data_IF_763690530055
#
_entry.id   IF_763690530055
#
_cell.length_a   1.000
_cell.length_b   1.000
_cell.length_c   1.000
_cell.angle_alpha   90.00
_cell.angle_beta   90.00
_cell.angle_gamma   90.00
#
_symmetry.space_group_name_H-M   'P 1'
#
loop_
_entity.id
_entity.type
_entity.pdbx_description
1 polymer ?
#
# COMPACT_ATOMS: atom_id res chain seq x y z
N UNK A 1 7.98 9.00 -3.07
CA UNK A 1 7.58 10.54 -3.35
C UNK A 1 6.57 10.72 -5.26
N UNK A 2 6.32 10.30 -5.84
CA UNK A 2 5.43 10.17 -7.33
C UNK A 2 4.39 10.36 -6.05
N UNK A 3 3.83 9.14 -5.53
CA UNK A 3 2.58 8.92 -4.34
C UNK A 3 2.14 10.36 -3.53
N UNK A 4 3.13 11.22 -3.29
CA UNK A 4 3.03 12.03 -1.95
C UNK A 4 2.93 13.10 -2.91
N UNK A 5 3.15 13.40 -4.17
CA UNK A 5 2.95 14.78 -4.71
C UNK A 5 1.74 14.42 -5.41
N UNK A 6 1.46 12.96 -6.22
CA UNK A 6 0.12 12.61 -6.64
C UNK A 6 -0.96 12.64 -5.39
N UNK A 7 -0.66 12.49 -4.31
CA UNK A 7 -1.49 12.78 -2.79
C UNK A 7 -1.30 14.48 -2.12
N UNK A 8 -0.79 14.80 -2.46
CA UNK A 8 -0.51 16.30 -1.97
C UNK A 8 -1.44 17.40 -3.17
N UNK A 9 -1.28 16.85 -4.58
CA UNK A 9 -2.18 17.72 -5.29
C UNK A 9 -3.69 17.05 -5.17
N UNK A 10 -4.09 15.78 -5.00
CA UNK A 10 -5.73 15.39 -4.93
C UNK A 10 -6.20 15.67 -3.23
N UNK A 11 -5.47 15.99 -2.08
CA UNK A 11 -5.33 16.58 -1.34
C UNK A 11 -5.85 17.75 -1.15
N UNK A 12 -5.62 18.58 -1.92
CA UNK A 12 -5.97 20.20 -2.74
C UNK A 12 -7.50 20.05 -2.56
N UNK A 13 -7.99 19.02 -3.68
CA UNK A 13 -9.52 18.77 -4.29
C UNK A 13 -10.09 18.02 -3.22
N UNK A 14 -9.60 17.64 -1.88
CA UNK A 14 -9.86 16.82 -0.86
C UNK A 14 -11.90 17.03 -0.63
N UNK A 15 -12.25 18.86 -0.31
CA UNK A 15 -13.34 19.17 -0.45
C UNK A 15 -14.23 18.31 -1.49
N UNK A 16 -13.82 18.60 -2.11
CA UNK A 16 -15.09 17.86 -3.21
C UNK A 16 -15.04 16.45 -3.18
N UNK A 17 -16.56 16.20 -2.76
CA UNK A 17 -16.85 14.70 -2.77
C UNK A 17 -16.55 13.32 -3.91
N UNK A 18 -16.96 13.66 -5.57
CA UNK A 18 -15.87 13.05 -6.05
C UNK A 18 -14.71 12.89 -6.21
N UNK A 19 -13.87 13.61 -5.72
CA UNK A 19 -12.61 13.46 -4.94
C UNK A 19 -12.34 12.69 -3.67
N UNK A 20 -13.31 12.60 -2.85
CA UNK A 20 -12.76 12.00 -1.94
C UNK A 20 -13.29 10.65 -2.13
N UNK A 21 -14.89 10.21 -3.17
CA UNK A 21 -15.13 8.94 -3.48
C UNK A 21 -14.20 8.01 -4.13
N UNK A 22 -13.44 9.18 -5.33
CA UNK A 22 -12.74 8.91 -5.92
C UNK A 22 -11.04 8.03 -4.99
N UNK A 23 -10.67 8.93 -4.17
CA UNK A 23 -9.51 8.49 -3.29
C UNK A 23 -10.06 7.30 -2.64
N UNK A 24 -10.76 7.35 -1.83
CA UNK A 24 -11.64 6.06 -1.22
C UNK A 24 -12.15 4.50 -2.42
N UNK A 25 -12.17 4.72 -3.36
CA UNK A 25 -12.42 3.82 -4.33
C UNK A 25 -10.59 3.23 -4.55
N UNK A 26 -9.75 3.71 -4.88
CA UNK A 26 -8.29 3.67 -5.00
C UNK A 26 -7.52 2.84 -3.88
N UNK A 27 -7.91 3.48 -2.86
CA UNK A 27 -7.48 2.81 -1.47
C UNK A 27 -7.83 1.78 -1.20
N UNK A 28 -9.70 1.03 -1.65
CA UNK A 28 -10.06 0.11 -0.96
C UNK A 28 -9.22 -1.16 -2.06
N UNK A 29 -8.54 -0.87 -2.83
CA UNK A 29 -7.91 -2.42 -3.98
C UNK A 29 -6.45 -2.03 -3.23
N UNK A 30 -5.89 -3.85 -2.79
CA UNK A 30 -4.64 -3.29 -2.61
C UNK A 30 -3.88 -3.62 -3.33
N UNK A 31 -2.36 -3.03 -3.22
CA UNK A 31 -1.72 -2.95 -4.53
C UNK A 31 -1.60 -4.23 -5.22
N UNK A 32 -1.90 -5.15 -4.45
CA UNK A 32 -1.40 -6.51 -5.65
C UNK A 32 -2.44 -6.79 -6.44
N UNK A 33 -3.67 -6.31 -6.65
CA UNK A 33 -4.53 -6.17 -7.57
C UNK A 33 -4.27 -5.03 -8.74
N UNK A 34 -3.67 -4.06 -8.25
CA UNK A 34 -3.38 -3.25 -9.30
C UNK A 34 -2.11 -3.48 -9.96
N UNK A 35 -1.35 -4.16 -9.26
CA UNK A 35 0.20 -5.07 -9.85
C UNK A 35 -0.76 -6.12 -11.24
N UNK A 36 -1.39 -6.87 -11.14
CA UNK A 36 -1.82 -7.62 -11.60
C UNK A 36 -2.57 -7.14 -12.93
N UNK A 37 -3.44 -5.73 -12.47
CA UNK A 37 -4.38 -5.37 -13.99
C UNK A 37 -3.11 -4.53 -14.68
N UNK A 38 -2.13 -3.92 -13.72
CA UNK A 38 -1.06 -2.77 -14.54
C UNK A 38 -0.21 -4.46 -15.30
N UNK A 39 -0.24 -5.28 -15.08
CA UNK A 39 0.69 -6.20 -15.67
C UNK A 39 0.38 -6.41 -17.06
N UNK A 40 -1.41 -6.52 -17.01
CA UNK A 40 -2.15 -6.87 -18.39
C UNK A 40 -1.45 -5.65 -19.72
N UNK A 41 -1.25 -4.36 -18.96
CA UNK A 41 -1.05 -3.31 -19.65
C UNK A 41 0.11 -2.97 -20.16
N UNK A 42 0.96 -3.04 -19.27
CA UNK A 42 2.37 -2.80 -19.42
C UNK A 42 3.26 -3.97 -19.33
N UNK A 43 2.86 -5.04 -18.99
CA UNK A 43 3.75 -6.39 -19.21
C UNK A 43 4.37 -6.28 -17.30
N UNK A 44 5.53 -7.23 -16.98
CA UNK A 44 6.42 -7.44 -16.20
C UNK A 44 7.26 -6.45 -16.21
N UNK A 45 7.30 -5.41 -15.58
CA UNK A 45 7.73 -4.03 -15.91
C UNK A 45 8.27 -3.35 -14.81
N UNK A 46 8.93 -2.62 -14.40
CA UNK A 46 9.03 -1.43 -13.35
C UNK A 46 8.45 -0.37 -13.07
N UNK A 47 7.60 0.00 -14.16
CA UNK A 47 6.90 0.92 -14.38
C UNK A 47 5.20 0.25 -14.04
N UNK A 48 5.57 -0.96 -14.04
CA UNK A 48 3.97 -2.05 -13.40
C UNK A 48 4.10 -1.47 -11.46
N UNK A 49 4.67 -1.97 -10.74
CA UNK A 49 5.46 -2.09 -9.92
C UNK A 49 5.56 -0.56 -9.35
N UNK A 50 5.62 0.30 -9.89
CA UNK A 50 5.72 1.62 -9.38
C UNK A 50 3.87 2.01 -9.49
N UNK A 51 3.45 1.57 -10.81
CA UNK A 51 1.88 2.41 -10.81
C UNK A 51 1.16 1.74 -9.50
N UNK A 52 1.18 0.30 -9.53
CA UNK A 52 0.86 -0.48 -8.49
C UNK A 52 0.69 -0.27 -6.96
N UNK A 53 1.78 0.56 -6.81
CA UNK A 53 2.39 1.23 -5.43
C UNK A 53 1.72 2.91 -5.28
N UNK A 54 2.10 3.44 -6.38
CA UNK A 54 1.94 4.52 -6.47
C UNK A 54 0.20 5.02 -6.14
N UNK A 55 -0.31 4.22 -6.71
CA UNK A 55 -1.69 4.81 -7.60
C UNK A 55 -2.51 4.90 -5.95
N UNK A 56 -2.42 3.55 -5.27
CA UNK A 56 -3.15 3.71 -3.59
C UNK A 56 -2.72 4.13 -2.36
N UNK A 57 -1.21 4.51 -2.68
CA UNK A 57 -0.80 5.26 -1.99
C UNK A 57 -0.95 6.34 -1.98
N UNK A 58 -1.10 6.85 -3.35
CA UNK A 58 -1.93 8.71 -3.57
C UNK A 58 -2.96 8.60 -3.15
N UNK A 59 -4.07 8.09 -3.22
CA UNK A 59 -5.31 7.71 -2.58
C UNK A 59 -5.56 8.02 -1.20
N UNK A 60 -4.45 7.20 -0.33
CA UNK A 60 -4.29 7.01 1.22
C UNK A 60 -3.61 8.53 1.71
N UNK A 61 -2.94 8.93 0.91
CA UNK A 61 -1.67 10.36 1.23
C UNK A 61 -3.22 11.30 1.09
N UNK A 62 -3.42 11.50 -0.41
CA UNK A 62 -4.87 11.92 -0.19
C UNK A 62 -5.55 12.55 0.62
N UNK A 63 -5.95 11.38 1.77
CA UNK A 63 -7.07 11.34 2.40
C UNK A 63 -6.31 12.06 3.81
N UNK A 64 -5.03 11.53 3.98
CA UNK A 64 -4.45 11.82 5.10
C UNK A 64 -4.20 13.53 5.64
N UNK A 65 -3.41 14.01 3.88
CA UNK A 65 -3.04 15.04 4.07
C UNK A 65 -3.89 16.38 4.01
N UNK A 66 -5.38 15.77 3.43
CA UNK A 66 -6.74 16.05 3.61
C UNK A 66 -7.21 16.53 4.98
N UNK A 67 -6.93 15.13 5.87
CA UNK A 67 -7.30 15.62 7.33
C UNK A 67 -6.48 16.05 7.82
N UNK A 68 -5.04 16.19 7.96
CA UNK A 68 -4.38 16.97 8.14
C UNK A 68 -4.33 18.52 7.96
N UNK A 69 -4.62 18.70 7.17
CA UNK A 69 -5.55 20.36 6.84
C UNK A 69 -6.60 20.90 7.43
N UNK A 70 -7.43 19.85 7.57
CA UNK A 70 -8.83 20.18 8.27
C UNK A 70 -8.45 20.73 10.07
N UNK A 71 -7.26 19.60 10.56
CA UNK A 71 -7.11 19.66 11.78
C UNK A 71 -6.08 21.20 12.22
N UNK A 72 -5.25 21.31 11.35
CA UNK A 72 -4.67 22.97 11.78
C UNK A 72 -5.58 23.97 12.25
N UNK A 73 -5.26 24.09 13.57
CA UNK A 73 -6.02 25.90 14.01
C UNK A 73 -5.97 26.72 13.00
N UNK A 74 -7.18 27.11 12.73
CA UNK A 74 -7.35 28.42 11.98
C UNK A 74 -7.15 29.75 12.34
N UNK A 75 -6.47 29.87 13.85
CA UNK A 75 -6.38 31.20 14.35
C UNK A 75 -5.11 31.86 13.64
N UNK A 76 -4.16 31.07 13.71
CA UNK A 76 -3.21 31.97 12.92
C UNK A 76 -3.28 32.51 11.41
N UNK A 77 -4.42 31.74 10.59
CA UNK A 77 -4.97 32.46 9.70
C UNK A 77 -6.00 33.50 9.62
N UNK A 78 -6.76 33.76 10.48
CA UNK A 78 -7.25 35.11 10.82
C UNK A 78 -6.63 35.99 10.73
N UNK A 79 -5.01 36.09 12.01
CA UNK A 79 -4.63 37.24 12.14
C UNK A 79 -3.77 37.57 10.89
N UNK A 80 -3.73 37.02 9.77
CA UNK A 80 -2.90 37.68 8.64
C UNK A 80 -3.98 38.63 7.73
N UNK A 81 -3.42 39.82 7.31
CA UNK A 81 -3.94 41.10 7.21
C UNK A 81 -4.34 40.92 5.69
N UNK A 82 -5.93 40.91 5.53
CA UNK A 82 -6.13 40.50 3.99
C UNK A 82 -6.57 39.02 3.25
N UNK A 83 -6.24 37.94 4.77
CA UNK A 83 -7.22 36.91 4.10
C UNK A 83 -8.10 36.91 3.62
N UNK A 84 -9.01 37.78 3.86
CA UNK A 84 -10.83 36.92 3.00
C UNK A 84 -10.37 37.27 1.65
N UNK A 85 -9.42 37.30 0.77
CA UNK A 85 -9.37 37.48 -0.64
C UNK A 85 -8.19 36.55 -1.57
N UNK A 86 -7.35 36.03 -0.41
CA UNK A 86 -6.51 35.35 -0.88
C UNK A 86 -6.46 33.79 -0.43
N UNK A 87 -7.38 32.96 -0.81
CA UNK A 87 -6.94 31.77 -0.10
C UNK A 87 -5.77 30.83 -0.61
N UNK A 88 -5.19 31.05 -1.58
CA UNK A 88 -4.06 30.02 -1.63
C UNK A 88 -2.81 30.92 -0.74
N UNK A 89 -3.15 32.27 -0.38
CA UNK A 89 -1.69 32.81 0.44
C UNK A 89 -2.16 32.06 1.99
N UNK A 90 -3.11 32.28 2.21
CA UNK A 90 -3.43 31.50 3.34
C UNK A 90 -2.80 30.18 3.72
N UNK A 91 -3.24 29.23 2.68
CA UNK A 91 -2.55 28.02 2.56
C UNK A 91 -1.23 27.83 3.02
N UNK A 92 -0.70 28.56 2.35
CA UNK A 92 0.83 28.41 1.69
C UNK A 92 1.68 28.91 2.85
N UNK A 93 0.92 30.13 3.50
CA UNK A 93 1.57 31.01 4.86
C UNK A 93 1.35 30.03 6.26
N UNK A 94 0.22 30.20 5.84
CA UNK A 94 -0.92 29.54 7.60
C UNK A 94 -0.46 27.91 7.38
N UNK A 95 -1.58 27.04 6.84
CA UNK A 95 -2.11 25.50 6.90
C UNK A 95 -0.44 24.65 6.57
N UNK A 96 0.31 25.23 4.83
CA UNK A 96 1.00 24.09 4.72
C UNK A 96 2.05 23.99 6.13
N UNK A 97 2.53 25.13 6.52
CA UNK A 97 3.58 25.26 7.41
C UNK A 97 3.63 24.44 9.08
N UNK A 98 2.13 24.56 8.97
CA UNK A 98 2.08 23.75 10.75
C UNK A 98 1.50 22.38 10.23
N UNK A 99 1.25 21.92 9.10
CA UNK A 99 0.40 20.47 8.64
C UNK A 99 2.24 19.59 8.39
N UNK A 100 2.97 20.77 7.76
CA UNK A 100 4.20 20.21 7.67
C UNK A 100 4.79 18.96 8.16
N UNK A 101 4.91 19.39 9.49
CA UNK A 101 5.99 18.48 10.21
C UNK A 101 5.01 16.80 10.43
N UNK A 102 3.70 17.12 9.99
CA UNK A 102 3.08 16.07 10.50
C UNK A 102 2.78 14.58 9.36
N UNK A 103 2.77 15.84 8.26
CA UNK A 103 2.93 14.85 6.55
C UNK A 103 4.15 14.45 5.79
N UNK A 104 5.12 15.37 7.08
CA UNK A 104 6.58 14.53 7.03
C UNK A 104 6.66 13.09 7.37
N UNK A 105 6.22 13.00 8.86
CA UNK A 105 6.06 11.85 9.64
C UNK A 105 5.60 11.08 8.85
N UNK A 106 4.16 11.11 8.76
CA UNK A 106 3.49 10.14 7.92
C UNK A 106 4.12 9.41 6.60
N UNK A 107 4.50 10.51 5.62
CA UNK A 107 5.13 9.91 4.15
C UNK A 107 6.26 8.72 4.48
N UNK A 108 7.34 9.55 5.46
CA UNK A 108 7.96 8.78 5.64
C UNK A 108 7.78 7.22 6.16
N UNK A 109 6.65 7.04 7.52
CA UNK A 109 6.18 5.92 7.77
C UNK A 109 5.65 5.36 6.36
N UNK A 110 4.94 5.78 5.42
CA UNK A 110 3.84 5.00 4.37
C UNK A 110 5.38 4.75 3.13
N UNK A 111 6.00 5.71 3.69
CA UNK A 111 7.73 5.12 2.49
C UNK A 111 8.06 3.82 3.21
N UNK A 112 8.02 3.52 4.36
CA UNK A 112 8.42 2.36 5.14
C UNK A 112 7.84 0.91 4.44
N UNK A 113 6.44 1.39 4.87
CA UNK A 113 5.04 0.35 4.06
C UNK A 113 5.13 -0.01 2.73
N UNK A 114 5.66 1.05 1.49
CA UNK A 114 5.99 0.62 0.35
C UNK A 114 7.06 -0.27 -0.04
N UNK A 115 8.44 0.23 0.98
CA UNK A 115 9.04 -0.58 0.80
C UNK A 115 8.92 -2.43 1.14
N UNK A 116 8.12 -3.08 2.02
CA UNK A 116 7.34 -4.14 2.41
C UNK A 116 7.09 -4.26 0.81
N UNK A 117 5.47 -3.42 0.61
CA UNK A 117 5.15 -3.60 -0.47
C UNK A 117 5.24 -4.01 -1.39
N UNK A 118 6.43 -3.45 -2.12
CA UNK A 118 7.61 -3.30 -3.23
C UNK A 118 8.47 -5.29 -2.90
N UNK A 119 8.65 -5.46 -1.51
CA UNK A 119 8.99 -6.94 -1.49
C UNK A 119 8.02 -7.79 -2.12
N UNK A 120 6.63 -7.62 -1.56
CA UNK A 120 5.54 -8.56 -1.39
C UNK A 120 4.92 -8.36 -3.81
N UNK A 121 5.05 -7.63 -4.06
CA UNK A 121 5.36 -7.60 -5.84
C UNK A 121 5.93 -8.55 -6.65
N UNK A 122 7.37 -8.99 -5.60
CA UNK A 122 8.17 -10.02 -6.22
C UNK A 122 7.07 -11.34 -6.10
N UNK A 123 6.10 -11.61 -5.44
CA UNK A 123 4.94 -12.91 -5.50
C UNK A 123 4.73 -12.65 -6.95
N UNK A 124 4.53 -11.84 -7.93
CA UNK A 124 3.67 -11.40 -8.68
C UNK A 124 4.65 -11.36 -10.45
N UNK A 125 6.13 -11.56 -10.01
CA UNK A 125 7.02 -12.09 -10.76
C UNK A 125 7.79 -10.48 -11.10
N UNK A 126 7.47 -9.57 -10.32
CA UNK A 126 8.17 -8.49 -10.25
C UNK A 126 9.65 -8.55 -10.35
N UNK A 127 11.25 -8.17 -10.65
CA UNK A 127 11.91 -8.31 -10.43
C UNK A 127 12.43 -7.22 -8.68
N UNK A 128 12.18 -8.46 -8.25
CA UNK A 128 12.33 -7.39 -6.43
C UNK A 128 13.06 -8.37 -5.95
N UNK A 129 13.46 -8.18 -4.85
CA UNK A 129 14.23 -9.09 -3.38
C UNK A 129 13.15 -9.96 -3.03
N UNK A 130 12.14 -9.70 -3.23
CA UNK A 130 10.70 -10.64 -2.91
C UNK A 130 10.49 -11.91 -4.03
N UNK A 131 10.84 -11.53 -5.52
CA UNK A 131 11.10 -12.24 -6.45
C UNK A 131 11.85 -13.60 -6.10
N UNK A 132 13.15 -13.27 -6.10
CA UNK A 132 14.28 -14.19 -5.56
C UNK A 132 14.20 -14.55 -4.29
N UNK A 133 13.43 -14.23 -3.15
CA UNK A 133 13.27 -15.30 -2.37
C UNK A 133 12.11 -15.91 -2.72
N UNK A 134 11.12 -15.95 -3.38
CA UNK A 134 10.13 -16.42 -3.06
C UNK A 134 10.03 -17.67 -4.51
N UNK A 135 11.48 -17.33 -5.29
CA UNK A 135 12.05 -18.23 -6.55
C UNK A 135 13.02 -19.07 -5.76
N UNK A 136 13.78 -18.89 -4.74
CA UNK A 136 14.92 -19.64 -4.21
C UNK A 136 14.17 -20.51 -2.69
N UNK A 137 12.86 -20.17 -2.02
CA UNK A 137 11.42 -20.71 -1.53
C UNK A 137 10.93 -22.02 -2.09
N UNK A 138 10.56 -21.78 -3.42
CA UNK A 138 9.80 -23.04 -4.38
C UNK A 138 10.74 -23.87 -4.92
N UNK A 139 12.29 -23.25 -5.07
CA UNK A 139 13.51 -24.28 -5.39
C UNK A 139 13.96 -24.87 -4.18
N UNK A 140 13.66 -24.75 -3.03
CA UNK A 140 13.72 -25.26 -2.03
C UNK A 140 15.47 -25.11 -1.72
N UNK A 141 15.79 -24.33 -2.08
CA UNK A 141 17.33 -23.44 -1.77
C UNK A 141 17.06 -22.75 -0.49
N UNK A 142 16.88 -23.28 0.47
CA UNK A 142 16.29 -22.16 1.85
C UNK A 142 17.86 -21.32 2.13
N UNK A 143 19.32 -22.03 2.21
CA UNK A 143 19.96 -20.83 2.24
C UNK A 143 20.25 -19.84 1.35
N UNK A 144 19.86 -19.83 0.33
CA UNK A 144 19.67 -18.50 -0.58
C UNK A 144 18.76 -17.49 -0.71
N UNK A 145 17.53 -18.56 0.23
CA UNK A 145 16.19 -17.80 0.81
C UNK A 145 16.33 -16.70 2.14
N UNK A 146 17.12 -17.35 2.99
CA UNK A 146 17.68 -16.86 4.02
C UNK A 146 18.52 -15.62 4.28
N UNK A 147 19.32 -15.95 2.70
CA UNK A 147 20.24 -15.07 2.56
C UNK A 147 19.50 -13.06 1.98
N UNK A 148 18.43 -13.64 0.70
CA UNK A 148 17.58 -12.91 0.76
C UNK A 148 16.77 -12.25 1.76
N UNK A 149 16.39 -12.57 2.59
CA UNK A 149 15.76 -12.78 3.70
C UNK A 149 16.57 -11.70 4.73
N UNK A 150 17.65 -11.50 4.77
CA UNK A 150 18.61 -11.09 5.49
C UNK A 150 18.55 -9.39 5.06
N UNK A 151 18.71 -9.90 3.60
CA UNK A 151 19.18 -8.39 3.13
C UNK A 151 17.86 -7.77 3.11
N UNK A 152 16.76 -8.53 3.08
CA UNK A 152 15.59 -7.04 3.19
C UNK A 152 15.31 -7.08 4.29
N UNK A 153 15.67 -7.82 5.68
CA UNK A 153 15.14 -6.72 6.72
C UNK A 153 16.65 -5.88 7.01
N UNK A 154 17.75 -6.37 6.31
CA UNK A 154 18.56 -5.07 6.91
C UNK A 154 18.40 -3.87 6.35
N UNK A 155 18.27 -3.90 4.65
CA UNK A 155 17.41 -2.43 4.03
C UNK A 155 16.56 -2.19 4.86
N UNK A 156 15.01 -2.85 5.54
CA UNK A 156 14.18 -2.04 5.82
C UNK A 156 14.60 -1.85 7.38
N UNK A 157 15.40 -2.47 8.26
CA UNK A 157 16.00 -1.79 9.39
C UNK A 157 16.80 -0.29 9.73
N UNK A 158 17.91 -1.10 8.06
CA UNK A 158 18.70 0.53 8.19
C UNK A 158 18.38 1.50 7.43
N UNK A 159 16.81 1.86 7.39
CA UNK A 159 16.04 2.71 6.45
C UNK A 159 15.90 4.00 7.18
N UNK A 160 16.45 4.34 8.43
CA UNK A 160 16.72 5.40 8.86
C UNK A 160 17.65 6.30 8.89
N UNK A 161 18.93 5.28 8.51
CA UNK A 161 19.85 5.61 7.65
C UNK A 161 20.48 6.24 6.79
N UNK A 162 19.56 5.58 5.58
CA UNK A 162 19.87 6.15 4.12
C UNK A 162 18.54 6.81 4.44
N UNK A 163 17.25 7.04 4.66
CA UNK A 163 16.22 7.97 4.66
C UNK A 163 16.26 9.03 4.98
N UNK A 164 17.27 9.87 4.69
CA UNK A 164 17.86 11.34 4.74
C UNK A 164 16.73 12.38 4.08
N UNK A 165 15.79 13.55 4.80
CA UNK A 165 15.48 14.61 4.37
C UNK A 165 16.08 15.48 2.94
N UNK A 166 17.38 15.27 2.99
CA UNK A 166 18.70 15.59 2.12
C UNK A 166 18.89 14.95 1.07
N UNK A 167 18.38 14.18 1.22
CA UNK A 167 18.98 12.56 0.13
C UNK A 167 17.22 12.52 -0.76
N UNK A 168 16.10 13.10 -0.43
CA UNK A 168 15.23 12.82 -1.09
C UNK A 168 14.99 13.39 -2.12
N UNK A 169 15.38 14.82 -2.71
CA UNK A 169 15.86 15.33 -4.08
C UNK A 169 16.69 14.43 -5.12
N UNK A 170 17.69 13.46 -4.66
CA UNK A 170 18.75 12.42 -5.37
C UNK A 170 17.69 11.50 -5.57
N UNK A 171 16.88 11.21 -4.80
CA UNK A 171 15.83 9.77 -4.88
C UNK A 171 15.38 10.38 -6.43
N UNK A 172 14.51 11.48 -6.14
CA UNK A 172 13.24 11.38 -7.02
C UNK A 172 14.44 11.80 -8.14
N UNK A 173 15.23 12.51 -8.64
CA UNK A 173 15.95 12.34 -9.69
C UNK A 173 16.64 10.73 -9.76
N UNK A 174 17.08 10.22 -9.41
CA UNK A 174 17.19 8.95 -9.32
C UNK A 174 16.33 8.30 -10.13
N UNK A 175 14.72 8.11 -9.60
CA UNK A 175 13.97 7.24 -9.99
C UNK A 175 13.76 7.71 -11.46
N UNK A 176 13.52 9.04 -11.42
CA UNK A 176 13.71 9.12 -13.54
C UNK A 176 14.77 8.21 -14.17
N UNK A 177 15.86 8.55 -13.51
CA UNK A 177 17.11 8.02 -14.12
C UNK A 177 16.97 6.42 -14.43
N UNK A 178 16.50 5.76 -13.44
CA UNK A 178 16.34 4.47 -13.75
C UNK A 178 15.23 3.85 -14.02
N UNK A 179 13.91 4.46 -14.52
CA UNK A 179 12.94 4.42 -14.86
C UNK A 179 13.17 4.14 -16.07
N UNK A 180 12.80 2.80 -16.96
CA UNK A 180 13.35 2.07 -18.25
C UNK A 180 12.90 2.73 -19.01
N UNK A 181 13.34 3.45 -20.27
CA UNK A 181 12.61 3.87 -21.40
C UNK A 181 11.58 3.51 -22.28
N UNK A 182 11.79 1.76 -21.61
CA UNK A 182 11.01 0.91 -22.28
C UNK A 182 9.70 0.35 -22.20
N UNK A 183 8.94 0.93 -21.04
CA UNK A 183 8.02 0.78 -20.86
C UNK A 183 7.12 1.20 -21.78
N UNK A 184 6.87 0.53 -22.92
CA UNK A 184 5.37 0.98 -24.13
C UNK A 184 4.34 0.33 -23.02
N UNK A 185 3.88 1.49 -22.95
CA UNK A 185 1.75 1.55 -22.73
C UNK A 185 1.59 0.93 -24.08
N UNK A 186 1.50 0.08 -24.49
CA UNK A 186 0.53 -0.40 -25.58
C UNK A 186 -1.14 0.22 -25.53
N UNK A 187 -1.31 1.37 -25.62
CA UNK A 187 -2.74 1.29 -26.11
C UNK A 187 -3.96 0.45 -26.42
N UNK A 188 -3.11 -0.12 -27.25
CA UNK A 188 -4.22 -1.34 -27.97
C UNK A 188 -4.22 -2.45 -26.64
N UNK A 189 -3.93 -2.73 -25.84
CA UNK A 189 -3.70 -3.64 -24.49
C UNK A 189 -4.43 -3.23 -23.98
N UNK A 190 -4.44 -1.76 -23.60
CA UNK A 190 -5.48 -1.33 -22.43
C UNK A 190 -7.24 -1.36 -23.21
N UNK A 191 -7.09 -0.88 -24.57
CA UNK A 191 -8.41 -0.68 -24.62
C UNK A 191 -8.77 -2.26 -25.03
N UNK A 192 -7.80 -3.74 -25.09
CA UNK A 192 -8.45 -4.86 -25.41
C UNK A 192 -8.39 -5.38 -23.64
N UNK A 193 -7.72 -4.91 -22.78
CA UNK A 193 -8.52 -5.12 -21.41
C UNK A 193 -9.76 -4.14 -21.22
N UNK A 194 -10.02 -3.56 -21.47
CA UNK A 194 -11.30 -2.97 -21.04
C UNK A 194 -12.59 -3.36 -21.76
N UNK A 195 -12.34 -3.95 -23.13
CA UNK A 195 -13.53 -3.98 -23.93
C UNK A 195 -13.26 -5.23 -23.74
N UNK A 196 -12.45 -6.46 -23.72
CA UNK A 196 -12.44 -7.59 -23.62
C UNK A 196 -12.32 -8.81 -22.29
N UNK A 197 -11.52 -8.07 -21.51
CA UNK A 197 -10.61 -8.49 -20.22
C UNK A 197 -11.54 -8.64 -19.39
N UNK A 198 -12.17 -7.47 -18.90
CA UNK A 198 -13.04 -7.09 -18.17
C UNK A 198 -14.76 -7.39 -18.21
N UNK A 199 -14.79 -7.43 -19.38
CA UNK A 199 -16.50 -7.95 -19.83
C UNK A 199 -16.87 -9.57 -19.71
N UNK A 200 -17.78 -10.14 -18.83
CA UNK A 200 -17.58 -11.40 -18.45
C UNK A 200 -17.92 -11.72 -19.99
N UNK A 201 -17.49 -13.18 -20.24
CA UNK A 201 -17.28 -13.63 -21.45
C UNK A 201 -19.31 -13.81 -21.91
N UNK A 202 -20.22 -14.29 -20.97
CA UNK A 202 -21.56 -14.80 -21.22
C UNK A 202 -21.90 -13.39 -21.76
N UNK A 203 -21.39 -11.93 -21.55
CA UNK A 203 -21.85 -11.02 -22.17
C UNK A 203 -21.60 -10.74 -23.68
N UNK A 204 -20.08 -11.10 -23.79
CA UNK A 204 -20.06 -11.40 -24.97
C UNK A 204 -20.19 -11.87 -26.01
N UNK A 205 -21.24 -12.88 -25.78
CA UNK A 205 -21.66 -14.25 -26.40
C UNK A 205 -20.98 -15.40 -26.57
N UNK A 206 -20.14 -15.52 -26.00
CA UNK A 206 -18.92 -16.53 -25.69
C UNK A 206 -19.48 -18.04 -25.13
N UNK A 207 -19.40 -19.25 -24.76
CA UNK A 207 -20.05 -20.22 -24.22
C UNK A 207 -18.75 -20.34 -23.55
N UNK A 208 -18.93 -20.49 -22.42
CA UNK A 208 -18.06 -20.86 -21.04
C UNK A 208 -18.21 -22.51 -20.66
N UNK A 209 -17.08 -22.74 -20.74
CA UNK A 209 -17.00 -24.30 -20.41
C UNK A 209 -16.88 -24.18 -18.78
N UNK A 210 -18.06 -24.53 -17.82
CA UNK A 210 -17.54 -24.66 -16.39
C UNK A 210 -16.40 -24.96 -15.98
N UNK A 211 -14.96 -24.83 -16.13
CA UNK A 211 -13.95 -25.30 -15.38
C UNK A 211 -13.70 -25.75 -13.99
N UNK A 212 -14.78 -27.04 -13.66
CA UNK A 212 -14.66 -27.67 -12.32
C UNK A 212 -15.19 -28.62 -12.35
N UNK A 213 -16.30 -28.95 -13.12
CA UNK A 213 -16.80 -30.15 -13.29
C UNK A 213 -16.67 -31.24 -14.64
N UNK A 214 -16.36 -32.54 -14.47
CA UNK A 214 -16.62 -33.42 -15.62
C UNK A 214 -17.83 -33.49 -15.88
N UNK A 215 -18.94 -32.47 -15.98
CA UNK A 215 -19.91 -32.27 -16.80
C UNK A 215 -20.46 -31.78 -17.79
N UNK A 216 -19.25 -30.56 -18.20
CA UNK A 216 -19.42 -30.27 -19.73
C UNK A 216 -20.77 -29.03 -20.03
N UNK A 217 -21.12 -28.86 -19.43
CA UNK A 217 -22.49 -27.60 -19.38
C UNK A 217 -21.95 -26.54 -19.60
N UNK A 218 -22.29 -26.47 -20.73
CA UNK A 218 -21.91 -25.18 -21.71
C UNK A 218 -23.02 -23.92 -20.99
N UNK A 219 -22.69 -23.30 -20.63
CA UNK A 219 -23.12 -21.68 -19.42
C UNK A 219 -23.41 -21.16 -20.93
N UNK A 220 -24.64 -20.88 -20.92
CA UNK A 220 -25.16 -19.83 -22.17
C UNK A 220 -25.87 -18.26 -21.72
N UNK A 221 -26.42 -18.75 -20.65
CA UNK A 221 -27.13 -17.28 -19.71
C UNK A 221 -25.83 -16.92 -18.78
N UNK A 222 -26.03 -15.25 -18.70
CA UNK A 222 -25.20 -14.70 -17.85
C UNK A 222 -25.98 -14.76 -16.11
N UNK A 223 -27.32 -15.13 -16.49
CA UNK A 223 -27.99 -15.87 -15.05
C UNK A 223 -27.13 -16.71 -14.60
N UNK A 224 -27.19 -17.84 -15.08
CA UNK A 224 -26.79 -19.11 -14.77
C UNK A 224 -25.28 -18.83 -14.27
N UNK A 225 -24.46 -18.47 -15.24
CA UNK A 225 -22.90 -17.86 -15.10
C UNK A 225 -22.66 -17.36 -13.78
N UNK A 226 -23.50 -16.33 -13.62
CA UNK A 226 -23.40 -15.73 -12.40
C UNK A 226 -23.57 -16.23 -11.12
N UNK A 227 -24.59 -17.14 -10.90
CA UNK A 227 -25.22 -17.79 -9.66
C UNK A 227 -24.38 -19.33 -9.42
N UNK A 228 -23.46 -19.95 -10.56
CA UNK A 228 -22.54 -20.80 -10.46
C UNK A 228 -21.44 -20.13 -9.14
N UNK A 229 -20.61 -19.02 -10.34
CA UNK A 229 -19.96 -18.40 -9.48
C UNK A 229 -19.79 -17.60 -8.37
N UNK A 230 -21.11 -17.73 -7.94
CA UNK A 230 -21.74 -16.92 -6.73
C UNK A 230 -21.71 -18.18 -5.74
N UNK A 231 -22.20 -18.67 -5.93
CA UNK A 231 -22.54 -19.99 -4.85
C UNK A 231 -20.67 -20.95 -4.50
N UNK A 232 -19.99 -21.15 -6.04
CA UNK A 232 -19.16 -21.84 -5.89
C UNK A 232 -18.10 -21.42 -5.14
N UNK A 233 -17.94 -20.16 -5.82
CA UNK A 233 -16.69 -19.71 -5.52
C UNK A 233 -16.81 -17.87 -4.44
N UNK A 234 -17.82 -17.24 -5.02
CA UNK A 234 -18.13 -15.55 -4.05
C UNK A 234 -18.31 -16.10 -2.98
N UNK A 235 -19.29 -16.50 -2.74
CA UNK A 235 -19.66 -16.76 -1.15
C UNK A 235 -18.74 -17.55 -0.70
N UNK A 236 -18.24 -18.83 -0.46
CA UNK A 236 -17.82 -19.76 0.26
C UNK A 236 -15.87 -18.52 0.72
N UNK A 237 -15.35 -18.06 -0.75
CA UNK A 237 -14.35 -16.41 -0.25
C UNK A 237 -14.67 -15.91 0.07
N UNK A 238 -15.72 -15.39 0.11
CA UNK A 238 -16.18 -13.98 1.08
C UNK A 238 -16.78 -14.70 2.42
N UNK A 239 -17.04 -16.04 3.00
CA UNK A 239 -16.83 -16.04 4.35
C UNK A 239 -15.65 -16.13 4.52
N UNK A 240 -14.64 -17.41 3.97
CA UNK A 240 -13.42 -17.05 4.43
C UNK A 240 -12.64 -16.23 4.65
N UNK A 241 -12.94 -15.04 4.16
CA UNK A 241 -12.15 -13.85 3.98
C UNK A 241 -12.67 -13.51 4.86
N UNK A 242 -13.87 -13.41 5.77
CA UNK A 242 -14.42 -12.69 6.98
C UNK A 242 -13.93 -13.31 8.02
N UNK A 243 -13.55 -15.04 7.86
CA UNK A 243 -13.81 -15.48 8.77
C UNK A 243 -12.27 -15.39 9.03
N UNK A 244 -10.99 -15.59 8.12
CA UNK A 244 -9.53 -15.01 8.25
C UNK A 244 -9.08 -13.55 8.79
N UNK A 245 -10.25 -12.85 8.63
CA UNK A 245 -9.67 -11.37 8.95
C UNK A 245 -10.35 -11.40 10.58
N UNK A 246 -11.50 -11.95 10.96
CA UNK A 246 -12.14 -11.77 12.21
C UNK A 246 -10.95 -12.45 13.13
N UNK A 247 -10.76 -13.84 12.60
CA UNK A 247 -9.41 -14.46 13.49
C UNK A 247 -7.61 -13.51 13.82
N UNK A 248 -7.59 -13.09 12.26
CA UNK A 248 -6.53 -12.36 12.54
C UNK A 248 -6.63 -10.78 13.71
N UNK A 249 -7.78 -10.43 13.68
CA UNK A 249 -8.15 -9.07 14.18
C UNK A 249 -8.10 -10.02 15.50
N UNK A 250 -8.62 -10.77 16.54
CA UNK A 250 -8.07 -10.84 17.34
C UNK A 250 -7.13 -11.43 17.60
N UNK A 251 -5.85 -12.20 16.98
CA UNK A 251 -5.37 -13.06 17.09
C UNK A 251 -4.11 -11.65 17.65
N UNK A 252 -4.32 -10.58 16.67
CA UNK A 252 -3.33 -9.09 16.88
C UNK A 252 -3.47 -8.59 17.84
N UNK A 253 -4.86 -8.73 18.27
CA UNK A 253 -5.48 -8.00 19.14
C UNK A 253 -4.84 -8.43 20.66
N UNK A 254 -4.94 -9.57 20.63
CA UNK A 254 -4.61 -10.44 21.72
C UNK A 254 -3.11 -10.34 21.97
N UNK A 255 -1.80 -10.52 20.62
CA UNK A 255 -0.62 -10.25 20.91
C UNK A 255 -0.10 -9.06 21.81
N UNK A 256 -1.18 -7.55 20.39
CA UNK A 256 -0.78 -6.23 21.22
C UNK A 256 -0.91 -6.10 22.72
N UNK A 257 -2.10 -6.73 23.29
CA UNK A 257 -2.20 -6.96 25.01
C UNK A 257 -1.63 -7.10 25.55
N UNK A 258 -0.81 -8.58 25.02
CA UNK A 258 0.21 -9.58 25.47
C UNK A 258 1.46 -8.81 25.80
N UNK A 259 1.64 -7.62 24.36
CA UNK A 259 2.95 -7.29 24.70
C UNK A 259 3.04 -5.54 25.24
N UNK A 260 2.07 -5.01 25.96
CA UNK A 260 1.50 -3.54 26.44
C UNK A 260 1.97 -3.65 27.43
N UNK A 261 2.28 -4.72 28.45
CA UNK A 261 3.02 -4.32 29.51
C UNK A 261 4.97 -4.09 29.12
N UNK A 262 5.47 -4.90 28.30
CA UNK A 262 6.60 -4.65 28.49
C UNK A 262 7.14 -3.21 27.19
N UNK A 263 6.10 -2.63 26.87
CA UNK A 263 6.58 -1.31 25.97
C UNK A 263 6.00 -0.30 26.74
N UNK A 264 5.18 -0.17 28.10
CA UNK A 264 4.79 0.77 28.38
C UNK A 264 5.54 0.98 30.22
N UNK A 265 6.43 1.98 30.04
CA UNK A 265 7.52 2.82 30.51
C UNK A 265 6.57 2.73 32.06
N UNK A 266 5.16 2.81 32.36
CA UNK A 266 4.71 2.92 33.54
C UNK A 266 4.51 1.38 34.09
N UNK A 267 4.78 0.10 33.75
CA UNK A 267 4.44 -1.22 34.05
C UNK A 267 5.75 -1.51 34.13
N UNK A 268 7.13 -1.03 33.76
CA UNK A 268 8.27 -1.67 33.96
C UNK A 268 9.18 -0.74 35.18
N UNK A 269 8.19 0.43 35.80
CA UNK A 269 8.88 1.32 37.13
C UNK A 269 9.10 0.64 37.74
N UNK A 270 8.54 -0.52 38.17
CA UNK A 270 8.26 -1.07 39.75
C UNK A 270 9.56 -2.84 39.69
N UNK A 271 10.38 -2.74 39.10
CA UNK A 271 10.91 -3.76 39.06
C UNK A 271 13.10 -3.92 39.21
N UNK A 272 12.83 -4.14 40.10
CA UNK A 272 14.03 -3.44 41.28
C UNK A 272 15.50 -4.77 40.65
N UNK A 273 15.02 -5.65 39.07
CA UNK A 273 16.29 -6.31 39.03
C UNK A 273 16.94 -6.25 37.92
N UNK A 274 16.48 -5.38 36.21
CA UNK A 274 17.00 -5.30 35.72
C UNK A 274 17.08 -3.61 35.20
N UNK A 275 18.24 -3.29 34.76
CA UNK A 275 18.45 -1.69 34.33
C UNK A 275 17.21 -0.99 33.27
N UNK A 276 16.72 0.02 33.94
CA UNK A 276 15.81 0.60 32.60
C UNK A 276 16.15 0.47 31.01
N UNK A 277 17.15 1.30 30.61
CA UNK A 277 17.89 0.87 29.54
C UNK A 277 18.15 -0.19 28.73
N UNK A 278 17.87 -1.58 29.25
CA UNK A 278 17.73 -3.26 28.27
C UNK A 278 16.85 -3.01 28.19
N UNK A 279 15.47 -3.05 28.97
CA UNK A 279 13.70 -3.40 28.78
C UNK A 279 13.63 -2.96 28.24
N UNK A 280 13.73 -1.10 27.82
CA UNK A 280 13.66 -0.08 26.90
C UNK A 280 14.15 -1.14 25.19
N UNK A 281 15.41 -0.91 25.16
CA UNK A 281 16.01 -2.31 23.94
C UNK A 281 15.44 -3.17 23.76
N UNK A 282 15.47 -4.32 24.74
CA UNK A 282 14.65 -5.17 24.51
C UNK A 282 12.86 -4.80 23.29
N UNK A 283 12.25 -4.52 24.44
CA UNK A 283 10.68 -3.90 24.12
C UNK A 283 10.77 -3.46 22.26
N UNK A 284 11.68 -2.31 22.01
CA UNK A 284 12.30 -1.73 20.61
C UNK A 284 12.39 -2.31 20.01
N UNK A 285 13.39 -3.14 20.22
CA UNK A 285 13.77 -4.59 19.15
C UNK A 285 13.06 -5.19 18.46
N UNK A 286 11.78 -5.96 19.76
CA UNK A 286 11.10 -7.03 19.23
C UNK A 286 9.60 -6.01 18.53
N UNK A 287 9.48 -4.65 18.67
CA UNK A 287 8.69 -4.07 18.02
C UNK A 287 9.11 -4.00 17.11
N UNK A 288 10.30 -3.78 16.52
CA UNK A 288 11.12 -3.67 15.26
C UNK A 288 11.40 -4.52 14.77
N UNK A 289 11.69 -5.84 14.96
CA UNK A 289 10.88 -6.97 14.35
C UNK A 289 9.82 -7.52 14.15
N UNK A 290 8.93 -7.38 15.25
CA UNK A 290 7.43 -7.30 14.53
C UNK A 290 6.99 -6.52 13.38
N UNK A 291 7.52 -5.35 13.40
CA UNK A 291 7.23 -4.50 12.48
C UNK A 291 7.96 -4.58 11.18
N UNK A 292 9.26 -5.15 11.32
CA UNK A 292 9.78 -5.75 10.16
C UNK A 292 9.27 -6.77 9.28
N UNK A 293 8.53 -8.05 10.21
CA UNK A 293 7.91 -9.34 9.57
C UNK A 293 6.12 -8.62 8.88
#
# INVERSE_FOLDING_TARGET
>A
TIAAIAGFALALGYRFTLVRAFCAFIRSIHELFWALLFMQVAGLSSLTGLLAIAIPYAGTLAKIYGELFEEVDPAPANNLPGSKKRHLSEFFYSRLPLAWRSMATYTSYRFECAIRSSAILGFVGLPTLGFHLETALSDGHYSDAAAFFYALLLLIGTLRLWLHKRLLPIYLVAVFYYLPPQATISWQLLVRFVTEDIVPAPLRGQALFSSGDSSGETVNNFAQWFTLLWQQQVWPGLVNTVLLGQISLVFTGLLALALLPLNSPRFMGHGRFISHSWKRGIGDSILVLLRTL
#
